data_IF_977233945564
#
_entry.id   IF_977233945564
#
_cell.length_a   1.000
_cell.length_b   1.000
_cell.length_c   1.000
_cell.angle_alpha   90.00
_cell.angle_beta   90.00
_cell.angle_gamma   90.00
#
_symmetry.space_group_name_H-M   'P 1'
#
loop_
_entity.id
_entity.type
_entity.pdbx_description
1 polymer ?
#
# COMPACT_ATOMS: atom_id res chain seq x y z
N UNK A 1 6.41 -23.42 -14.35
CA UNK A 1 6.45 -22.81 -12.90
C UNK A 1 5.47 -22.24 -12.44
N UNK A 2 4.46 -23.19 -11.40
CA UNK A 2 3.21 -22.44 -10.82
C UNK A 2 3.99 -21.27 -10.16
N UNK A 3 2.66 -20.20 -10.07
CA UNK A 3 2.97 -18.72 -9.14
C UNK A 3 2.96 -19.37 -7.73
N UNK A 4 4.35 -19.25 -6.99
CA UNK A 4 3.63 -19.05 -5.41
C UNK A 4 3.07 -18.58 -5.02
N UNK A 5 1.98 -19.09 -3.73
CA UNK A 5 1.26 -17.94 -3.71
C UNK A 5 2.05 -17.43 -2.40
N UNK A 6 2.41 -15.60 -2.58
CA UNK A 6 2.92 -15.15 -1.51
C UNK A 6 2.77 -15.14 -0.05
N UNK A 7 1.58 -15.62 0.62
CA UNK A 7 1.00 -16.13 1.78
C UNK A 7 1.90 -17.57 2.20
N UNK A 8 2.60 -18.47 1.16
CA UNK A 8 2.53 -19.97 1.62
C UNK A 8 3.80 -20.08 2.36
N UNK A 9 4.40 -18.60 2.98
CA UNK A 9 5.46 -19.32 4.27
C UNK A 9 5.21 -19.07 5.76
N UNK A 10 4.52 -19.12 6.15
CA UNK A 10 3.98 -19.12 7.48
C UNK A 10 2.82 -20.38 8.04
N UNK A 11 2.56 -21.13 7.38
CA UNK A 11 2.08 -22.37 7.60
C UNK A 11 2.12 -23.11 8.73
N UNK A 12 3.06 -23.10 9.30
CA UNK A 12 3.81 -24.59 10.24
C UNK A 12 3.59 -24.01 11.48
N UNK A 13 2.81 -22.71 12.18
CA UNK A 13 2.70 -22.62 13.57
C UNK A 13 1.48 -22.47 13.73
N UNK A 14 0.04 -22.35 12.23
CA UNK A 14 -0.82 -22.34 12.52
C UNK A 14 -2.07 -23.66 13.09
N UNK A 15 -2.08 -24.18 12.79
CA UNK A 15 -2.61 -25.70 12.98
C UNK A 15 -3.14 -26.06 14.52
N UNK A 16 -2.10 -25.48 15.42
CA UNK A 16 -1.71 -25.83 16.78
C UNK A 16 -3.11 -24.52 17.53
N UNK A 17 -2.70 -23.28 17.34
CA UNK A 17 -3.89 -22.52 17.75
C UNK A 17 -5.17 -22.35 16.85
N UNK A 18 -5.69 -23.00 15.60
CA UNK A 18 -6.63 -22.89 15.21
C UNK A 18 -7.58 -24.70 15.58
N UNK A 19 -6.61 -25.30 16.39
CA UNK A 19 -7.49 -26.17 17.07
C UNK A 19 -7.71 -26.11 18.52
N UNK A 20 -6.71 -25.04 19.22
CA UNK A 20 -7.25 -24.83 20.85
C UNK A 20 -8.31 -23.44 20.62
N UNK A 21 -8.79 -22.54 19.31
CA UNK A 21 -9.83 -21.59 19.56
C UNK A 21 -10.90 -22.31 18.90
N UNK A 22 -10.88 -23.56 18.13
CA UNK A 22 -12.29 -24.23 17.79
C UNK A 22 -12.87 -25.12 18.59
N UNK A 23 -11.90 -25.87 19.74
CA UNK A 23 -12.10 -26.32 20.99
C UNK A 23 -13.08 -25.20 22.14
N UNK A 24 -12.73 -24.16 22.26
CA UNK A 24 -12.85 -23.35 23.25
C UNK A 24 -14.55 -22.78 22.25
N UNK A 25 -15.07 -22.48 21.13
CA UNK A 25 -15.70 -21.88 20.75
C UNK A 25 -16.84 -23.08 20.67
N UNK A 26 -16.59 -24.33 20.08
CA UNK A 26 -17.24 -25.19 20.58
C UNK A 26 -18.39 -25.08 21.65
N UNK A 27 -17.30 -25.41 22.58
CA UNK A 27 -17.86 -25.36 24.48
C UNK A 27 -18.62 -24.44 24.43
N UNK A 28 -18.28 -23.32 24.52
CA UNK A 28 -19.07 -21.77 24.42
C UNK A 28 -21.05 -21.86 23.51
N UNK A 29 -20.95 -22.38 22.50
CA UNK A 29 -21.53 -22.19 21.84
C UNK A 29 -22.84 -23.61 22.25
N UNK A 30 -21.99 -25.14 22.50
CA UNK A 30 -23.06 -25.74 23.40
C UNK A 30 -23.48 -25.44 24.55
N UNK A 31 -23.39 -24.94 25.58
CA UNK A 31 -23.82 -23.94 26.72
C UNK A 31 -24.75 -22.66 26.41
N UNK A 32 -24.96 -21.99 25.19
CA UNK A 32 -25.71 -20.97 24.81
C UNK A 32 -27.11 -21.68 24.59
N UNK A 33 -26.55 -23.21 23.49
CA UNK A 33 -27.99 -23.85 22.61
C UNK A 33 -29.11 -24.29 23.71
N UNK A 34 -28.36 -25.35 24.64
CA UNK A 34 -28.54 -25.86 25.75
C UNK A 34 -29.35 -25.12 26.71
N UNK A 35 -29.64 -23.83 26.38
CA UNK A 35 -29.93 -22.73 27.40
C UNK A 35 -31.33 -21.68 26.20
N UNK A 36 -30.80 -21.82 25.24
CA UNK A 36 -32.06 -21.67 24.60
C UNK A 36 -33.30 -22.41 24.09
N UNK A 37 -32.69 -23.59 24.10
CA UNK A 37 -33.49 -25.20 23.79
C UNK A 37 -34.55 -25.87 25.06
N UNK A 38 -34.90 -25.28 26.09
CA UNK A 38 -36.04 -25.09 27.12
C UNK A 38 -36.81 -24.36 27.02
N UNK A 39 -37.16 -23.62 25.94
CA UNK A 39 -38.29 -22.33 25.79
C UNK A 39 -39.05 -22.46 24.29
N UNK A 40 -38.99 -23.75 24.00
CA UNK A 40 -40.11 -23.51 22.84
C UNK A 40 -40.57 -25.09 22.93
N UNK A 41 -41.92 -25.42 23.48
CA UNK A 41 -42.85 -26.66 23.48
C UNK A 41 -44.21 -26.06 23.70
N UNK A 42 -45.32 -26.09 23.10
CA UNK A 42 -46.63 -25.98 22.70
C UNK A 42 -46.99 -24.66 22.24
N UNK A 43 -47.52 -24.84 20.77
CA UNK A 43 -49.09 -24.74 20.67
C UNK A 43 -49.35 -24.73 19.25
N UNK A 44 -50.19 -25.51 18.69
CA UNK A 44 -51.03 -25.61 17.67
C UNK A 44 -52.27 -25.21 18.01
N UNK A 45 -53.16 -24.72 17.33
CA UNK A 45 -54.45 -24.25 17.17
C UNK A 45 -55.11 -23.17 18.46
N UNK A 46 -55.93 -22.23 17.83
CA UNK A 46 -57.57 -22.13 18.21
C UNK A 46 -57.75 -20.85 19.60
N UNK A 47 -58.12 -20.10 19.09
CA UNK A 47 -59.37 -18.98 19.60
C UNK A 47 -58.47 -17.48 20.73
N UNK A 48 -59.00 -16.84 20.18
CA UNK A 48 -58.69 -14.96 21.16
C UNK A 48 -57.31 -14.80 21.48
N UNK A 49 -57.25 -13.49 20.18
CA UNK A 49 -55.80 -12.85 20.70
C UNK A 49 -56.12 -12.03 21.59
N UNK A 50 -55.45 -12.08 22.58
CA UNK A 50 -54.91 -11.58 24.01
C UNK A 50 -53.91 -10.81 23.87
N UNK A 51 -54.00 -9.36 24.85
CA UNK A 51 -53.27 -8.43 24.59
C UNK A 51 -51.51 -8.53 24.42
N UNK A 52 -50.84 -10.10 24.65
CA UNK A 52 -49.99 -10.27 24.89
C UNK A 52 -48.98 -9.86 23.50
N UNK A 53 -50.26 -10.53 22.63
CA UNK A 53 -49.95 -11.32 21.03
C UNK A 53 -50.23 -10.03 20.48
N UNK A 54 -51.12 -8.82 20.96
CA UNK A 54 -51.02 -7.23 20.37
C UNK A 54 -49.90 -6.60 20.52
N UNK A 55 -49.19 -6.82 21.63
CA UNK A 55 -48.05 -6.34 22.11
C UNK A 55 -46.75 -6.49 21.46
N UNK A 56 -47.12 -7.60 21.51
CA UNK A 56 -46.04 -8.72 20.18
C UNK A 56 -45.71 -8.45 18.91
N UNK A 57 -46.91 -7.90 18.13
CA UNK A 57 -47.35 -7.46 16.81
C UNK A 57 -46.64 -6.56 16.70
N UNK A 58 -46.99 -5.31 17.92
CA UNK A 58 -46.63 -3.84 17.84
C UNK A 58 -45.28 -4.15 18.03
N UNK A 59 -44.50 -4.91 18.57
CA UNK A 59 -42.97 -4.85 18.65
C UNK A 59 -42.26 -5.58 17.49
N UNK A 60 -42.96 -6.51 17.05
CA UNK A 60 -42.28 -7.05 15.94
C UNK A 60 -42.79 -5.56 14.37
N UNK A 61 -43.75 -5.11 14.82
CA UNK A 61 -44.23 -4.04 13.85
C UNK A 61 -43.33 -2.89 14.01
N UNK A 62 -42.67 -2.73 15.50
CA UNK A 62 -41.57 -1.34 15.59
C UNK A 62 -40.23 -2.02 15.33
N UNK A 63 -39.88 -3.24 15.24
CA UNK A 63 -38.57 -3.67 14.70
C UNK A 63 -38.49 -3.79 13.00
N UNK A 64 -40.02 -3.86 12.39
CA UNK A 64 -40.06 -3.70 11.24
C UNK A 64 -39.63 -2.37 10.60
N UNK A 65 -40.68 -1.30 10.96
CA UNK A 65 -40.65 0.12 11.18
C UNK A 65 -39.03 0.64 10.99
N UNK A 66 -38.17 0.26 12.75
CA UNK A 66 -36.67 0.40 12.71
C UNK A 66 -35.74 -0.26 12.03
N UNK A 67 -36.53 -0.91 11.13
CA UNK A 67 -35.58 -1.50 10.12
C UNK A 67 -35.92 -0.86 8.44
N UNK A 68 -37.11 -0.89 8.52
CA UNK A 68 -37.60 0.42 7.45
C UNK A 68 -36.77 1.85 7.44
N UNK A 69 -36.93 2.24 8.65
CA UNK A 69 -35.96 3.63 9.05
C UNK A 69 -34.83 3.34 8.71
N UNK A 70 -33.91 2.41 9.22
CA UNK A 70 -32.16 2.09 9.27
C UNK A 70 -32.29 1.82 7.36
N UNK A 71 -33.15 1.06 6.38
CA UNK A 71 -32.96 1.51 5.41
C UNK A 71 -33.25 2.15 4.47
N UNK A 72 -34.03 3.33 4.74
CA UNK A 72 -34.23 4.38 4.12
C UNK A 72 -32.87 5.12 4.81
N UNK A 73 -32.56 5.37 5.98
CA UNK A 73 -31.51 6.11 6.34
C UNK A 73 -30.01 5.68 5.65
N UNK A 74 -30.24 4.42 5.36
CA UNK A 74 -28.81 3.90 4.43
C UNK A 74 -29.43 4.50 3.17
N UNK A 75 -30.44 4.34 2.55
CA UNK A 75 -30.33 4.63 1.06
C UNK A 75 -30.58 6.09 0.63
N UNK A 76 -30.89 7.22 1.68
CA UNK A 76 -30.97 8.67 2.29
C UNK A 76 -29.09 8.96 2.42
N UNK A 77 -28.42 8.16 2.90
CA UNK A 77 -27.01 8.05 3.25
C UNK A 77 -26.44 7.72 1.61
N UNK A 78 -26.73 6.53 1.14
CA UNK A 78 -26.02 6.27 -0.48
C UNK A 78 -26.94 7.38 -1.02
N UNK A 79 -27.63 8.24 -1.31
CA UNK A 79 -28.17 9.54 -2.31
C UNK A 79 -27.97 11.18 -1.76
N UNK A 80 -27.54 10.91 -0.88
CA UNK A 80 -27.08 12.40 -0.52
C UNK A 80 -25.81 12.55 0.04
N UNK A 81 -24.41 12.16 -0.39
CA UNK A 81 -22.90 12.33 -0.26
C UNK A 81 -23.23 13.35 -1.67
N UNK A 82 -23.42 14.72 -1.81
CA UNK A 82 -22.67 15.46 -2.61
C UNK A 82 -21.16 15.13 -2.78
N UNK A 83 -20.87 14.33 -3.91
CA UNK A 83 -19.48 14.69 -4.51
C UNK A 83 -18.87 15.91 -4.63
N UNK A 84 -18.44 16.15 -3.12
CA UNK A 84 -17.19 16.93 -3.11
C UNK A 84 -16.18 16.67 -3.86
N UNK A 85 -16.86 17.00 -5.39
CA UNK A 85 -15.38 17.37 -6.79
C UNK A 85 -14.45 17.85 -5.92
N UNK A 86 -13.16 17.34 -5.53
CA UNK A 86 -12.06 17.73 -5.00
C UNK A 86 -11.64 17.57 -7.07
N UNK A 87 -11.90 19.16 -6.94
CA UNK A 87 -11.72 20.13 -8.39
C UNK A 87 -10.40 20.15 -7.80
N UNK A 88 -8.91 19.97 -7.83
CA UNK A 88 -8.05 21.00 -7.77
C UNK A 88 -6.87 20.75 -7.27
N UNK A 89 -6.15 20.27 -6.07
CA UNK A 89 -5.45 20.11 -5.39
C UNK A 89 -4.71 18.24 -5.29
N UNK A 90 -4.78 17.66 -6.40
CA UNK A 90 -4.64 16.15 -7.02
C UNK A 90 -3.21 16.25 -7.17
N UNK A 91 -2.33 15.83 -6.71
CA UNK A 91 -0.55 15.22 -7.25
C UNK A 91 -0.31 15.83 -8.42
N UNK A 92 -0.65 17.02 -8.89
CA UNK A 92 0.09 17.90 -10.09
C UNK A 92 1.43 18.89 -9.36
N UNK A 93 2.48 18.62 -9.29
CA UNK A 93 3.29 19.50 -9.46
C UNK A 93 3.94 20.71 -8.57
N UNK A 94 3.06 19.99 -7.60
CA UNK A 94 3.01 20.59 -6.17
C UNK A 94 4.32 21.14 -5.27
N UNK A 95 4.88 22.08 -4.36
CA UNK A 95 5.93 22.65 -4.28
C UNK A 95 6.49 21.79 -3.42
N UNK A 96 8.61 21.18 -3.68
CA UNK A 96 8.98 20.47 -3.05
C UNK A 96 9.08 20.10 -1.52
N UNK A 97 8.65 19.00 -1.21
CA UNK A 97 8.61 18.60 0.59
C UNK A 97 9.65 19.15 1.31
N UNK A 98 9.79 18.88 2.59
CA UNK A 98 11.58 18.86 3.34
C UNK A 98 11.96 17.41 2.67
N UNK A 99 11.08 16.20 2.78
CA UNK A 99 11.54 14.92 2.12
C UNK A 99 12.12 14.76 1.02
N UNK A 100 10.89 15.57 -0.29
CA UNK A 100 11.39 15.40 -1.36
C UNK A 100 13.49 16.28 -1.43
N UNK A 101 13.24 17.71 -1.14
CA UNK A 101 14.56 18.21 -0.79
C UNK A 101 15.87 17.48 -0.70
N UNK A 102 15.81 16.53 0.82
CA UNK A 102 16.70 15.57 1.14
C UNK A 102 17.12 14.33 0.41
N UNK A 103 16.09 13.75 -0.54
CA UNK A 103 15.90 12.60 -1.05
C UNK A 103 16.59 12.98 -2.59
N UNK A 104 15.81 13.73 -3.03
CA UNK A 104 16.26 14.41 -4.72
C UNK A 104 17.13 15.00 -5.17
N UNK A 105 18.00 14.81 -5.62
CA UNK A 105 19.22 14.71 -5.93
C UNK A 105 18.93 16.08 -6.95
N UNK A 106 19.59 17.90 -6.85
CA UNK A 106 19.04 18.57 -6.72
C UNK A 106 19.11 19.01 -8.18
N UNK A 107 20.33 18.28 -8.78
CA UNK A 107 20.70 18.64 -10.31
C UNK A 107 19.56 17.83 -11.47
N UNK A 108 18.95 16.87 -10.77
CA UNK A 108 17.59 16.59 -11.70
C UNK A 108 16.46 16.86 -11.98
N UNK A 109 15.99 17.96 -10.47
CA UNK A 109 14.84 18.36 -10.65
C UNK A 109 14.65 19.59 -11.89
N UNK A 110 15.50 20.51 -12.25
CA UNK A 110 15.72 20.92 -13.57
C UNK A 110 14.57 20.18 -14.98
N UNK A 111 15.79 19.16 -14.80
CA UNK A 111 15.04 18.45 -15.81
C UNK A 111 13.92 17.21 -15.68
N UNK A 112 13.27 17.06 -14.61
CA UNK A 112 11.98 16.66 -14.17
C UNK A 112 10.85 17.78 -14.48
N UNK A 113 11.14 19.00 -14.44
CA UNK A 113 10.30 19.84 -14.28
C UNK A 113 10.40 20.35 -15.65
N UNK A 114 11.14 20.60 -16.75
CA UNK A 114 11.59 20.86 -18.42
C UNK A 114 10.31 19.51 -18.63
N UNK A 115 10.84 18.85 -18.44
CA UNK A 115 9.74 17.22 -18.66
C UNK A 115 8.13 17.48 -18.33
N UNK A 116 7.86 17.83 -17.64
CA UNK A 116 6.72 18.18 -16.95
C UNK A 116 6.13 19.35 -17.85
N UNK A 117 6.45 20.17 -17.88
CA UNK A 117 6.13 21.14 -19.24
C UNK A 117 6.00 20.30 -20.53
N UNK A 118 6.95 19.97 -20.89
CA UNK A 118 6.51 18.97 -22.53
C UNK A 118 5.42 18.45 -22.64
N UNK A 119 5.37 17.25 -21.36
CA UNK A 119 4.61 15.97 -21.28
C UNK A 119 3.32 16.38 -20.90
N UNK A 120 3.23 17.38 -19.91
CA UNK A 120 2.57 17.12 -18.94
C UNK A 120 2.18 16.04 -17.64
N UNK A 121 3.51 15.36 -17.31
CA UNK A 121 3.79 14.62 -16.26
C UNK A 121 4.26 15.00 -15.02
N UNK A 122 3.69 14.81 -13.83
CA UNK A 122 4.24 15.43 -13.02
C UNK A 122 5.17 15.29 -12.38
N UNK A 123 6.40 16.59 -11.90
CA UNK A 123 7.73 15.99 -12.06
C UNK A 123 8.05 15.23 -11.16
N UNK A 124 7.39 15.18 -10.35
CA UNK A 124 7.56 14.21 -8.73
C UNK A 124 7.16 12.88 -9.14
N UNK A 125 6.60 12.55 -10.19
CA UNK A 125 6.10 11.33 -10.80
C UNK A 125 7.76 10.86 -11.61
N UNK A 126 8.23 11.56 -12.29
CA UNK A 126 9.13 11.21 -13.24
C UNK A 126 10.39 11.59 -11.94
N UNK A 127 10.39 11.94 -10.86
CA UNK A 127 11.57 12.51 -10.13
C UNK A 127 11.42 10.42 -9.15
N UNK A 128 9.99 9.78 -9.03
CA UNK A 128 9.57 8.76 -8.03
C UNK A 128 9.86 7.46 -8.92
N UNK A 129 10.05 7.59 -10.83
CA UNK A 129 10.22 6.54 -11.46
C UNK A 129 11.75 5.94 -11.26
N UNK A 130 12.85 7.50 -11.37
CA UNK A 130 14.20 7.53 -11.13
C UNK A 130 14.61 7.39 -10.13
N UNK A 131 13.73 7.69 -8.56
CA UNK A 131 14.30 6.88 -7.06
C UNK A 131 14.12 5.38 -7.20
N UNK A 132 13.09 4.96 -7.78
CA UNK A 132 12.22 3.65 -7.80
C UNK A 132 13.72 2.78 -8.57
N UNK A 133 13.84 3.08 -9.99
CA UNK A 133 14.65 2.12 -11.06
C UNK A 133 15.98 2.43 -10.99
N UNK A 134 16.63 3.46 -10.60
CA UNK A 134 18.27 3.14 -10.10
C UNK A 134 18.64 4.08 -8.65
N UNK A 135 18.08 4.66 -7.83
CA UNK A 135 18.11 4.95 -7.17
C UNK A 135 18.64 6.87 -7.52
N UNK A 136 18.37 7.27 -8.23
CA UNK A 136 18.85 8.71 -9.03
C UNK A 136 20.46 8.13 -9.43
N UNK A 137 20.03 6.97 -10.59
CA UNK A 137 21.62 7.16 -11.47
C UNK A 137 22.27 6.61 -10.56
N UNK A 138 22.13 5.27 -8.88
CA UNK A 138 23.46 5.06 -8.11
C UNK A 138 23.44 3.80 -8.34
N UNK A 139 22.87 3.16 -8.79
CA UNK A 139 23.19 1.68 -9.08
C UNK A 139 24.00 1.34 -9.82
N UNK A 140 24.54 0.33 -9.95
CA UNK A 140 26.19 -0.07 -10.48
C UNK A 140 25.83 -1.32 -10.97
N UNK A 141 25.92 -2.07 -12.61
CA UNK A 141 25.61 -1.60 -13.37
C UNK A 141 23.96 -1.31 -13.42
N UNK A 142 23.67 -0.16 -14.23
CA UNK A 142 22.25 0.35 -14.74
C UNK A 142 21.78 -0.59 -15.58
N UNK A 143 21.80 -2.02 -15.22
CA UNK A 143 21.37 -2.89 -16.26
C UNK A 143 20.90 -4.08 -15.37
N UNK A 144 19.63 -4.25 -15.91
CA UNK A 144 18.56 -5.16 -14.88
C UNK A 144 18.71 -7.23 -15.16
N UNK A 145 18.79 -7.74 -14.80
CA UNK A 145 19.10 -8.95 -14.83
C UNK A 145 17.85 -9.63 -16.57
N UNK A 146 16.81 -9.02 -16.33
CA UNK A 146 15.67 -9.16 -17.04
C UNK A 146 16.08 -7.92 -18.97
N UNK A 147 17.09 -7.26 -18.76
CA UNK A 147 17.65 -6.58 -19.41
C UNK A 147 16.73 -5.33 -19.73
N UNK A 148 16.51 -4.56 -18.91
CA UNK A 148 16.81 -3.30 -18.84
C UNK A 148 17.42 -2.24 -18.62
N UNK A 149 17.91 -1.41 -19.61
CA UNK A 149 19.36 -0.98 -19.23
C UNK A 149 18.98 1.28 -18.90
N UNK A 150 20.35 1.52 -18.44
CA UNK A 150 19.69 2.99 -18.57
C UNK A 150 19.46 3.49 -17.15
N UNK A 151 18.98 5.07 -16.80
CA UNK A 151 18.82 6.02 -15.81
C UNK A 151 17.23 5.04 -15.67
N UNK A 152 16.41 4.91 -16.41
CA UNK A 152 15.20 4.61 -16.42
C UNK A 152 14.63 3.19 -16.43
N UNK A 153 15.45 2.33 -16.77
CA UNK A 153 15.68 0.96 -16.99
C UNK A 153 14.89 0.74 -18.07
N UNK A 154 14.78 0.96 -19.08
CA UNK A 154 14.06 0.70 -20.11
C UNK A 154 14.29 -0.23 -20.89
N UNK A 155 13.31 -1.65 -21.30
CA UNK A 155 13.25 -2.89 -21.95
C UNK A 155 13.98 -2.21 -23.50
N UNK A 156 15.05 -3.00 -24.25
CA UNK A 156 15.29 -2.24 -25.19
C UNK A 156 14.42 -1.99 -26.22
N UNK A 157 13.04 -2.89 -26.54
CA UNK A 157 12.13 -3.18 -27.20
C UNK A 157 11.14 -1.83 -27.38
N UNK A 158 11.00 -1.70 -25.81
CA UNK A 158 10.42 -0.64 -25.72
C UNK A 158 10.74 1.13 -25.86
N UNK A 159 11.96 0.95 -25.48
CA UNK A 159 13.09 1.93 -26.53
C UNK A 159 12.77 2.69 -27.60
N UNK A 160 13.41 1.23 -28.50
CA UNK A 160 13.60 1.35 -30.01
C UNK A 160 12.38 1.05 -30.73
N UNK A 161 11.21 0.14 -30.10
CA UNK A 161 10.18 0.12 -30.45
C UNK A 161 10.02 -1.37 -31.06
N UNK A 162 8.78 -1.92 -30.64
CA UNK A 162 8.08 -3.11 -30.81
C UNK A 162 8.16 -3.62 -32.57
N UNK A 163 8.17 -2.57 -32.95
CA UNK A 163 8.15 -3.35 -34.64
C UNK A 163 9.71 -2.94 -35.45
N UNK A 164 10.90 -3.47 -34.33
CA UNK A 164 12.12 -3.87 -34.56
C UNK A 164 12.15 -5.28 -34.81
N UNK A 165 12.25 -5.87 -35.59
CA UNK A 165 12.52 -7.52 -36.28
C UNK A 165 13.19 -8.43 -35.18
N UNK A 166 14.09 -7.48 -34.49
CA UNK A 166 14.62 -8.36 -33.28
C UNK A 166 13.73 -8.61 -32.16
N UNK A 167 12.54 -7.67 -31.83
CA UNK A 167 11.54 -7.79 -30.78
C UNK A 167 11.30 -8.66 -30.51
N UNK A 168 11.41 -9.23 -29.31
CA UNK A 168 10.15 -10.58 -28.80
C UNK A 168 10.36 -10.43 -27.37
N UNK A 169 9.88 -11.47 -26.96
CA UNK A 169 9.90 -11.78 -25.39
C UNK A 169 9.55 -10.77 -24.49
N UNK A 170 10.64 -10.83 -23.16
CA UNK A 170 10.26 -9.41 -22.06
C UNK A 170 10.70 -8.27 -22.55
N UNK A 171 11.22 -8.34 -24.48
CA UNK A 171 11.40 -7.02 -24.68
C UNK A 171 13.03 -6.23 -25.07
N UNK A 172 13.67 -7.74 -24.85
CA UNK A 172 15.52 -7.59 -24.78
C UNK A 172 15.86 -7.11 -25.63
N UNK A 173 15.24 -7.63 -27.07
CA UNK A 173 15.73 -7.39 -28.57
C UNK A 173 17.26 -7.46 -28.78
N UNK A 174 17.77 -7.96 -29.71
CA UNK A 174 18.90 -7.77 -30.16
C UNK A 174 19.62 -6.87 -31.14
N UNK A 175 19.65 -5.69 -30.32
CA UNK A 175 19.34 -3.96 -31.21
C UNK A 175 20.74 -3.37 -31.11
N UNK A 176 21.72 -3.16 -32.26
CA UNK A 176 22.64 -2.69 -32.43
C UNK A 176 22.19 -1.10 -31.20
N UNK A 177 23.48 -0.82 -30.86
CA UNK A 177 23.72 0.26 -30.43
C UNK A 177 23.55 1.39 -31.28
N UNK A 178 24.03 1.71 -32.51
CA UNK A 178 23.86 2.34 -33.50
C UNK A 178 22.38 3.06 -33.69
N UNK A 179 21.21 1.65 -33.93
CA UNK A 179 19.92 2.00 -33.79
C UNK A 179 19.20 2.20 -32.63
N UNK A 180 19.86 2.13 -31.34
CA UNK A 180 18.91 2.42 -30.04
C UNK A 180 19.06 3.71 -30.01
N UNK A 181 20.47 4.28 -30.22
CA UNK A 181 20.79 5.84 -30.44
C UNK A 181 20.30 6.93 -30.88
N UNK A 182 19.70 6.20 -32.34
CA UNK A 182 19.05 6.79 -34.07
C UNK A 182 17.62 7.45 -33.51
N UNK A 183 16.59 8.98 -33.51
CA UNK A 183 15.91 9.06 -33.20
C UNK A 183 15.03 8.94 -34.52
N UNK A 184 15.65 8.39 -35.73
CA UNK A 184 14.98 7.91 -37.00
C UNK A 184 14.52 6.58 -37.15
N UNK A 185 15.60 6.28 -36.39
CA UNK A 185 15.09 4.24 -36.27
C UNK A 185 13.85 4.24 -35.13
N UNK A 186 14.48 4.76 -33.87
CA UNK A 186 12.99 5.14 -33.20
C UNK A 186 11.60 5.25 -33.44
N UNK A 187 11.28 6.35 -34.37
CA UNK A 187 10.16 7.17 -34.42
C UNK A 187 10.04 5.78 -35.83
N UNK A 188 10.80 5.33 -36.68
CA UNK A 188 10.21 3.63 -37.19
C UNK A 188 9.65 2.74 -36.83
N UNK A 189 10.31 2.71 -35.76
CA UNK A 189 9.59 1.46 -35.48
C UNK A 189 8.87 1.63 -34.03
N UNK A 190 8.20 2.73 -33.69
CA UNK A 190 7.71 3.05 -32.73
C UNK A 190 8.04 3.16 -31.28
N UNK A 191 9.25 3.40 -31.03
CA UNK A 191 9.93 3.93 -29.73
C UNK A 191 9.66 4.70 -28.46
N UNK A 192 10.17 4.99 -28.06
CA UNK A 192 9.55 5.58 -27.08
C UNK A 192 10.84 6.82 -26.38
N UNK A 193 12.41 6.04 -27.03
CA UNK A 193 13.27 7.46 -26.89
C UNK A 193 13.32 7.98 -27.72
N UNK A 194 13.77 9.26 -26.45
CA UNK A 194 13.36 10.27 -27.15
C UNK A 194 15.14 11.07 -26.93
N UNK A 195 15.50 12.33 -28.36
CA UNK A 195 16.24 13.02 -28.05
C UNK A 195 15.65 13.87 -27.19
N UNK A 196 15.80 14.37 -25.52
CA UNK A 196 15.72 15.00 -24.86
C UNK A 196 16.41 16.29 -24.89
N UNK A 197 17.61 16.17 -24.75
CA UNK A 197 18.94 17.39 -24.57
C UNK A 197 19.12 17.85 -26.47
N UNK A 198 19.03 17.38 -27.53
CA UNK A 198 19.26 18.14 -28.85
C UNK A 198 20.26 17.62 -29.36
N UNK A 199 21.11 16.80 -28.81
CA UNK A 199 22.47 16.61 -29.22
C UNK A 199 22.23 15.54 -30.58
N UNK A 200 21.00 15.35 -30.74
CA UNK A 200 21.40 14.26 -32.12
C UNK A 200 20.80 12.66 -32.21
N UNK A 201 20.62 12.19 -30.78
CA UNK A 201 20.94 10.98 -30.20
C UNK A 201 19.55 10.97 -29.08
N UNK A 202 19.10 9.57 -28.99
CA UNK A 202 18.34 9.72 -28.08
C UNK A 202 18.76 8.24 -27.19
N UNK A 203 20.02 8.70 -26.19
CA UNK A 203 20.35 7.52 -25.47
C UNK A 203 20.03 6.93 -24.09
N UNK A 204 19.67 5.96 -24.11
CA UNK A 204 18.81 5.67 -21.89
C UNK A 204 20.25 5.45 -21.31
N UNK A 205 21.28 5.88 -21.71
CA UNK A 205 22.58 6.45 -20.74
C UNK A 205 22.80 8.22 -20.96
N UNK A 206 22.19 8.81 -21.36
CA UNK A 206 22.15 9.91 -21.46
C UNK A 206 20.84 10.41 -20.13
N UNK A 207 21.28 11.37 -19.27
CA UNK A 207 19.72 11.26 -18.57
C UNK A 207 18.86 12.18 -18.69
N UNK A 208 19.00 12.81 -19.86
CA UNK A 208 17.99 14.23 -20.35
C UNK A 208 17.06 13.13 -21.00
N UNK A 209 17.78 12.66 -22.19
CA UNK A 209 16.93 11.67 -22.81
C UNK A 209 16.64 10.64 -22.36
N UNK A 210 16.57 9.82 -21.10
CA UNK A 210 15.62 9.06 -20.57
C UNK A 210 15.08 9.42 -19.91
N UNK A 211 14.70 10.64 -18.86
CA UNK A 211 13.76 11.35 -18.41
C UNK A 211 12.47 11.56 -19.10
N UNK A 212 13.51 12.32 -20.41
CA UNK A 212 11.79 12.65 -21.38
C UNK A 212 11.22 11.46 -21.90
N UNK A 213 12.08 10.61 -21.93
CA UNK A 213 11.51 8.83 -23.20
C UNK A 213 11.29 8.38 -21.62
N UNK A 214 11.17 8.61 -20.78
CA UNK A 214 10.01 8.18 -19.28
C UNK A 214 8.73 8.93 -19.32
N UNK A 215 8.99 10.25 -19.26
CA UNK A 215 7.61 11.12 -19.64
C UNK A 215 6.63 11.28 -20.70
N UNK A 216 7.31 11.21 -22.39
CA UNK A 216 6.89 10.56 -23.23
C UNK A 216 5.82 9.43 -23.27
N UNK A 217 6.54 7.91 -22.41
CA UNK A 217 5.75 6.92 -22.19
C UNK A 217 4.90 6.97 -21.42
N UNK A 218 4.41 7.50 -20.45
CA UNK A 218 3.71 8.14 -18.86
C UNK A 218 2.58 8.60 -19.70
N UNK A 219 3.19 9.68 -21.06
CA UNK A 219 2.13 10.00 -21.10
C UNK A 219 0.97 9.72 -22.16
N UNK A 220 1.68 8.64 -23.07
CA UNK A 220 1.39 7.59 -23.42
C UNK A 220 -0.02 6.83 -23.52
N UNK A 221 0.06 6.57 -22.06
CA UNK A 221 -0.26 5.19 -20.90
C UNK A 221 -1.41 6.55 -20.08
N UNK A 222 -1.46 7.65 -20.16
CA UNK A 222 -2.47 8.52 -19.61
C UNK A 222 -2.09 9.35 -18.16
N UNK A 223 -0.83 9.73 -18.02
CA UNK A 223 -0.17 10.24 -16.94
C UNK A 223 -0.44 11.55 -16.97
N UNK A 224 -0.79 12.23 -18.23
CA UNK A 224 -1.11 13.64 -18.75
C UNK A 224 -2.52 14.34 -17.93
N UNK A 225 -3.51 12.91 -18.36
CA UNK A 225 -4.79 12.49 -18.24
C UNK A 225 -5.11 12.33 -17.00
N UNK A 226 -4.08 12.46 -15.76
CA UNK A 226 -4.42 12.34 -14.57
C UNK A 226 -4.43 10.90 -14.10
N UNK A 227 -4.45 9.39 -15.52
CA UNK A 227 -4.52 8.30 -14.71
C UNK A 227 -3.19 7.51 -14.80
N UNK A 228 -2.97 8.18 -13.77
CA UNK A 228 -1.00 8.05 -13.40
C UNK A 228 -0.75 6.64 -12.39
N UNK A 229 -2.04 5.72 -12.01
CA UNK A 229 -2.02 4.43 -11.39
C UNK A 229 -1.62 3.33 -12.80
N UNK A 230 -2.78 3.77 -13.84
CA UNK A 230 -2.35 3.15 -15.29
C UNK A 230 -1.47 3.58 -15.93
N UNK A 231 -0.59 4.52 -15.98
CA UNK A 231 0.26 4.74 -16.30
C UNK A 231 1.90 4.12 -15.79
N UNK A 232 1.83 4.25 -14.73
CA UNK A 232 3.02 3.69 -13.87
C UNK A 232 2.89 2.32 -14.12
N UNK A 233 1.18 1.06 -13.98
CA UNK A 233 1.40 -0.35 -14.35
C UNK A 233 1.41 -0.45 -15.93
N UNK A 234 1.27 0.30 -16.54
CA UNK A 234 2.05 0.12 -18.04
C UNK A 234 3.42 0.24 -18.05
N UNK A 235 4.17 1.21 -17.33
CA UNK A 235 5.58 0.88 -17.23
C UNK A 235 6.01 -0.38 -16.54
N UNK A 236 5.51 -1.04 -15.73
CA UNK A 236 5.90 -2.25 -15.08
C UNK A 236 4.56 -2.37 -14.30
N UNK A 237 4.24 -3.62 -14.83
CA UNK A 237 3.25 -4.56 -14.46
C UNK A 237 3.13 -5.20 -13.15
N UNK A 238 3.91 -4.50 -12.28
CA UNK A 238 3.73 -5.29 -10.81
C UNK A 238 2.95 -3.97 -9.83
N UNK A 239 1.98 -4.78 -8.88
CA UNK A 239 1.44 -3.41 -8.48
C UNK A 239 2.56 -3.04 -7.51
N UNK A 240 3.14 -3.53 -6.64
CA UNK A 240 3.97 -3.50 -5.92
C UNK A 240 5.39 -1.92 -6.36
N UNK A 241 5.38 -2.36 -7.48
CA UNK A 241 6.02 -0.91 -7.82
C UNK A 241 5.18 0.18 -8.58
N UNK A 242 4.01 0.30 -8.64
CA UNK A 242 2.74 1.18 -8.49
C UNK A 242 2.86 1.89 -7.18
N UNK A 243 2.67 0.88 -7.03
CA UNK A 243 2.70 1.37 -5.33
C UNK A 243 3.90 2.40 -4.63
N UNK A 244 4.90 1.89 -5.02
CA UNK A 244 6.56 2.69 -4.50
C UNK A 244 6.62 3.74 -4.94
N UNK A 245 6.54 3.51 -6.43
CA UNK A 245 6.45 5.35 -6.96
C UNK A 245 5.35 6.00 -7.02
N UNK A 246 4.09 5.53 -6.60
CA UNK A 246 3.28 6.77 -6.45
C UNK A 246 3.22 7.41 -4.98
N UNK A 247 3.97 6.49 -4.11
CA UNK A 247 4.48 6.61 -2.61
C UNK A 247 5.20 8.24 -2.55
N UNK A 248 6.60 7.38 -3.53
CA UNK A 248 7.70 8.51 -3.28
C UNK A 248 6.85 10.02 -3.70
N UNK A 249 6.23 9.91 -5.00
CA UNK A 249 5.86 11.59 -5.97
C UNK A 249 4.74 11.84 -4.87
N UNK A 250 4.09 11.05 -3.97
CA UNK A 250 3.51 12.06 -2.97
C UNK A 250 4.47 12.48 -2.12
N UNK A 251 5.13 11.59 -1.66
CA UNK A 251 6.11 12.03 -0.40
C UNK A 251 6.99 13.06 -0.82
N UNK A 252 7.62 13.56 -2.00
CA UNK A 252 8.00 15.09 -2.35
C UNK A 252 7.47 15.77 -2.82
N UNK A 253 6.28 16.00 -2.78
CA UNK A 253 5.24 17.11 -2.66
C UNK A 253 4.90 17.15 -1.30
N UNK A 254 4.36 16.28 -0.37
CA UNK A 254 3.35 16.67 0.80
C UNK A 254 4.06 16.69 1.98
N UNK A 255 5.45 15.61 1.82
CA UNK A 255 6.54 15.84 2.94
C UNK A 255 5.96 14.99 4.10
N UNK A 256 6.81 14.91 5.73
CA UNK A 256 5.64 14.14 6.29
C UNK A 256 5.45 14.90 7.72
N UNK A 257 4.65 14.73 8.51
CA UNK A 257 3.91 15.44 9.39
C UNK A 257 4.71 14.85 10.74
N UNK A 258 5.38 15.29 11.63
CA UNK A 258 5.81 14.79 12.73
C UNK A 258 5.01 15.27 13.88
N UNK A 259 4.53 14.29 14.89
CA UNK A 259 4.22 14.69 15.86
C UNK A 259 4.83 14.88 16.86
N UNK A 260 5.22 16.01 17.35
CA UNK A 260 6.38 16.91 18.25
C UNK A 260 6.00 16.18 19.11
N UNK A 261 7.20 15.35 20.15
CA UNK A 261 6.75 14.18 21.13
C UNK A 261 6.28 14.79 22.26
N UNK A 262 5.11 14.42 22.83
CA UNK A 262 4.97 14.47 24.67
C UNK A 262 5.86 13.55 25.69
N UNK A 263 6.89 14.05 26.10
CA UNK A 263 7.54 13.75 27.00
C UNK A 263 6.81 13.12 28.10
N UNK A 264 7.03 11.89 28.52
CA UNK A 264 6.64 10.82 29.67
C UNK A 264 7.42 9.52 30.00
N UNK A 265 8.23 9.67 31.00
CA UNK A 265 8.84 8.55 31.37
C UNK A 265 8.14 7.66 32.02
N UNK A 266 8.72 6.26 31.85
CA UNK A 266 8.45 5.16 32.88
C UNK A 266 7.07 3.99 32.76
N UNK A 267 7.97 2.98 32.35
CA UNK A 267 7.12 1.70 32.51
C UNK A 267 5.52 1.83 33.17
N UNK A 268 4.83 1.87 31.61
CA UNK A 268 3.32 0.81 31.76
C UNK A 268 2.67 1.31 30.30
N UNK A 269 2.08 0.38 29.47
CA UNK A 269 1.97 0.66 27.88
C UNK A 269 1.97 1.84 27.60
N UNK A 270 2.56 2.56 26.86
CA UNK A 270 2.04 4.31 26.52
C UNK A 270 0.70 4.55 26.20
N UNK A 271 0.25 5.05 26.82
CA UNK A 271 -1.75 5.71 26.76
C UNK A 271 -1.94 5.65 24.92
N UNK A 272 -0.60 6.00 23.68
CA UNK A 272 -1.35 6.26 22.37
C UNK A 272 -0.75 4.30 22.27
N UNK A 273 0.30 3.50 22.57
CA UNK A 273 0.13 1.97 22.09
C UNK A 273 -0.98 1.50 22.44
N UNK A 274 -1.31 1.75 23.81
CA UNK A 274 -2.86 1.33 24.13
C UNK A 274 -3.92 1.05 23.67
N UNK A 275 -4.00 2.58 23.06
CA UNK A 275 -4.68 3.19 21.99
C UNK A 275 -5.02 2.35 20.70
N UNK A 276 -3.81 2.41 20.43
CA UNK A 276 -3.57 1.55 18.64
C UNK A 276 -4.31 0.73 19.18
N UNK A 277 -3.93 -0.26 19.88
CA UNK A 277 -4.38 -1.81 20.70
C UNK A 277 -5.90 -1.60 20.43
N UNK A 278 -6.31 -1.26 21.12
CA UNK A 278 -7.86 -0.44 21.49
C UNK A 278 -8.75 -0.41 20.14
N UNK A 279 -7.76 0.15 19.37
CA UNK A 279 -8.73 0.68 17.95
C UNK A 279 -8.33 -0.47 17.17
N UNK A 280 -7.44 -1.36 16.93
CA UNK A 280 -7.36 -2.37 16.31
C UNK A 280 -7.86 -3.97 16.64
N UNK A 281 -8.59 -3.94 18.18
CA UNK A 281 -9.35 -5.13 18.38
C UNK A 281 -10.80 -5.48 17.43
N UNK A 282 -11.19 -4.60 16.90
CA UNK A 282 -12.16 -5.06 15.90
C UNK A 282 -11.96 -5.92 14.66
N UNK A 283 -10.22 -6.02 14.57
CA UNK A 283 -9.67 -6.36 13.08
C UNK A 283 -9.39 -8.19 13.68
N UNK A 284 -9.35 -8.35 15.20
CA UNK A 284 -8.33 -9.37 15.80
C UNK A 284 -9.38 -10.46 15.42
N UNK A 285 -9.51 -11.65 14.81
CA UNK A 285 -10.26 -12.38 13.95
C UNK A 285 -11.83 -12.17 12.94
N UNK A 286 -11.32 -10.91 12.64
CA UNK A 286 -12.23 -10.02 11.91
C UNK A 286 -11.37 -9.60 10.36
N UNK A 287 -10.40 -9.71 10.43
CA UNK A 287 -9.24 -9.10 9.01
C UNK A 287 -8.79 -10.65 8.31
N UNK A 288 -8.05 -9.97 7.06
CA UNK A 288 -7.61 -10.94 6.44
C UNK A 288 -6.07 -10.40 5.67
N UNK A 289 -4.92 -11.02 5.67
CA UNK A 289 -3.74 -10.52 5.05
C UNK A 289 -4.86 -9.95 3.51
N UNK A 290 -4.01 -8.77 2.65
CA UNK A 290 -4.20 -8.52 1.09
C UNK A 290 -3.15 -8.55 1.00
N UNK A 291 -2.33 -8.62 0.28
CA UNK A 291 -0.75 -7.74 -0.35
C UNK A 291 -1.80 -6.67 -1.19
N UNK A 292 -1.20 -5.80 -0.82
CA UNK A 292 -1.57 -4.07 -1.70
C UNK A 292 -3.22 -3.91 -0.86
N UNK A 293 -3.78 -4.44 -0.38
CA UNK A 293 -4.91 -4.58 0.68
C UNK A 293 -4.71 -3.52 1.33
N UNK A 294 -6.19 -2.78 2.04
CA UNK A 294 -6.35 -2.07 2.56
C UNK A 294 -5.81 -0.32 2.30
N UNK A 295 -5.85 -0.08 0.83
CA UNK A 295 -5.79 1.33 0.38
C UNK A 295 -6.85 2.37 -0.22
N UNK A 296 -8.07 1.32 0.04
CA UNK A 296 -9.47 2.05 0.34
C UNK A 296 -10.20 1.25 1.29
N UNK A 297 -11.72 2.06 1.36
CA UNK A 297 -12.48 2.30 2.00
C UNK A 297 -13.19 0.93 2.35
N UNK A 298 -13.77 0.19 1.16
CA UNK A 298 -14.09 -1.25 1.02
C UNK A 298 -13.56 -2.33 1.51
N UNK A 299 -11.94 -1.98 1.40
CA UNK A 299 -10.95 -3.04 2.28
C UNK A 299 -10.76 -2.87 3.64
N UNK A 300 -10.79 -1.89 3.83
CA UNK A 300 -10.92 -1.28 5.29
C UNK A 300 -12.16 -1.68 6.34
N UNK A 301 -13.60 -1.42 5.56
CA UNK A 301 -14.60 -1.93 5.85
C UNK A 301 -14.66 -3.59 5.71
N UNK A 302 -14.18 -4.41 5.01
CA UNK A 302 -13.95 -5.59 5.04
C UNK A 302 -12.73 -6.47 5.70
N UNK A 303 -11.72 -5.92 6.73
CA UNK A 303 -10.89 -5.84 7.07
C UNK A 303 -9.74 -6.71 6.51
N UNK A 304 -9.49 -6.04 5.36
CA UNK A 304 -8.87 -6.38 4.39
C UNK A 304 -7.39 -5.20 4.16
N UNK A 305 -6.22 -5.69 4.97
CA UNK A 305 -5.14 -4.86 4.85
C UNK A 305 -3.60 -6.06 4.55
N UNK A 306 -2.54 -4.96 3.50
CA UNK A 306 -1.10 -5.54 4.14
C UNK A 306 -1.18 -5.31 5.41
N UNK A 307 0.40 -5.40 5.57
CA UNK A 307 1.45 -4.94 6.80
C UNK A 307 1.32 -3.37 7.24
N UNK A 308 1.79 -2.81 5.74
CA UNK A 308 1.83 -1.10 5.80
C UNK A 308 0.38 -0.12 5.73
N UNK A 309 -0.53 -0.66 5.01
CA UNK A 309 -1.53 -0.19 5.27
C UNK A 309 -2.76 -0.47 6.57
N UNK A 310 -2.08 -1.17 7.02
CA UNK A 310 -2.88 -1.51 8.47
C UNK A 310 -1.77 -0.53 9.39
N UNK A 311 -0.59 -0.43 9.30
CA UNK A 311 -0.08 0.32 10.20
C UNK A 311 -0.24 1.72 9.79
N UNK A 312 -0.53 2.56 8.59
CA UNK A 312 -1.09 3.21 7.88
C UNK A 312 -2.27 3.69 8.50
N UNK A 313 -3.06 2.55 8.63
CA UNK A 313 -4.86 2.80 9.37
C UNK A 313 -4.75 3.21 10.63
N UNK A 314 -3.94 1.84 11.43
CA UNK A 314 -3.57 2.38 13.03
C UNK A 314 -3.36 3.54 13.44
N UNK A 315 -2.29 4.58 12.53
CA UNK A 315 -1.74 5.83 13.13
C UNK A 315 -2.42 6.55 12.94
N UNK A 316 -3.47 6.85 11.46
CA UNK A 316 -4.66 7.73 11.18
C UNK A 316 -5.54 7.68 12.56
N UNK A 317 -5.70 6.57 12.96
CA UNK A 317 -6.73 6.78 14.29
C UNK A 317 -6.02 7.08 15.50
N UNK A 318 -4.98 7.49 15.21
CA UNK A 318 -4.30 8.31 16.37
C UNK A 318 -3.90 9.78 16.30
N UNK A 319 -4.67 10.34 14.56
CA UNK A 319 -4.40 11.30 14.26
C UNK A 319 -3.06 11.57 13.63
N UNK A 320 -2.04 10.24 13.90
CA UNK A 320 -1.07 10.65 13.05
C UNK A 320 -1.03 10.62 11.58
N UNK A 321 -0.40 11.33 10.43
CA UNK A 321 -0.50 11.72 9.14
C UNK A 321 0.72 10.57 8.51
N UNK A 322 0.88 9.44 8.26
CA UNK A 322 1.50 8.71 7.52
C UNK A 322 2.21 9.09 5.65
N UNK A 323 1.16 10.05 5.41
CA UNK A 323 0.74 10.30 3.89
C UNK A 323 -0.35 9.81 3.42
N UNK A 324 -0.28 8.91 2.09
CA UNK A 324 -1.95 9.14 1.64
C UNK A 324 -1.63 7.40 1.67
N UNK A 325 -2.64 6.86 2.78
CA UNK A 325 -3.20 5.92 2.52
C UNK A 325 -2.94 5.07 1.37
N UNK A 326 -3.28 5.54 0.06
CA UNK A 326 -3.56 4.50 -1.44
C UNK A 326 -1.94 4.38 -1.92
N UNK A 327 -1.15 5.05 -1.54
CA UNK A 327 0.41 4.68 -1.50
C UNK A 327 1.20 4.38 -0.61
N UNK A 328 0.71 3.64 1.09
CA UNK A 328 1.50 3.84 1.26
C UNK A 328 2.14 1.77 1.52
N UNK A 329 3.70 1.91 1.63
CA UNK A 329 4.12 0.62 1.50
C UNK A 329 5.60 0.69 2.87
N UNK A 330 6.02 -0.50 2.64
CA UNK A 330 7.00 -0.65 3.64
C UNK A 330 8.28 0.31 3.54
N UNK A 331 8.01 0.36 2.30
CA UNK A 331 9.57 1.28 1.48
C UNK A 331 9.43 2.86 2.07
N UNK A 332 7.94 3.20 1.79
CA UNK A 332 7.79 3.99 2.28
C UNK A 332 7.76 4.68 4.02
N UNK A 333 7.31 3.93 4.69
CA UNK A 333 7.32 3.84 6.18
C UNK A 333 8.43 3.94 7.10
N UNK A 334 9.70 2.91 5.87
CA UNK A 334 11.28 2.73 6.61
C UNK A 334 11.86 3.80 6.41
N UNK A 335 11.12 5.20 5.38
CA UNK A 335 11.76 6.10 5.70
C UNK A 335 11.52 7.04 6.24
N UNK A 336 10.03 7.23 6.77
CA UNK A 336 9.73 8.09 7.63
C UNK A 336 10.72 7.76 9.25
N UNK A 337 10.23 8.87 9.82
CA UNK A 337 10.53 9.38 11.04
C UNK A 337 12.41 8.70 11.50
N UNK A 338 12.27 8.51 12.55
CA UNK A 338 13.88 8.82 13.59
C UNK A 338 14.54 6.96 13.22
N UNK A 339 15.50 6.90 13.11
CA UNK A 339 16.34 5.54 13.04
C UNK A 339 16.38 5.13 14.97
N UNK A 340 15.71 4.25 15.49
CA UNK A 340 16.14 3.82 16.35
C UNK A 340 17.37 2.59 16.42
N UNK A 341 18.12 2.76 17.65
CA UNK A 341 18.34 0.74 17.86
C UNK A 341 17.52 0.35 18.60
N UNK A 342 17.49 -0.82 18.15
CA UNK A 342 16.86 -2.06 18.79
C UNK A 342 17.11 -1.95 20.07
N UNK A 343 18.32 -1.79 20.60
CA UNK A 343 18.24 -1.56 22.38
C UNK A 343 17.37 -0.55 23.00
N UNK A 344 16.99 0.64 22.18
CA UNK A 344 15.94 2.03 22.51
C UNK A 344 14.90 1.77 21.77
N UNK A 345 13.98 0.59 21.34
CA UNK A 345 12.80 0.58 20.76
C UNK A 345 11.69 0.68 22.11
N UNK A 346 10.94 1.38 21.91
CA UNK A 346 9.81 1.90 22.43
C UNK A 346 8.39 1.55 21.94
N UNK A 347 6.74 1.17 22.82
CA UNK A 347 6.42 1.11 22.28
C UNK A 347 5.82 2.10 21.27
N UNK A 348 4.79 2.01 20.16
CA UNK A 348 4.94 3.10 19.33
C UNK A 348 5.65 2.92 17.67
N UNK A 349 6.67 2.10 17.90
CA UNK A 349 7.88 2.68 16.81
C UNK A 349 7.75 1.56 15.84
N UNK A 350 8.06 2.09 14.94
CA UNK A 350 7.97 1.05 13.55
C UNK A 350 9.25 -0.26 13.87
N UNK A 351 8.72 -1.49 13.63
CA UNK A 351 9.65 -2.55 13.72
C UNK A 351 9.77 -3.43 11.97
N UNK A 352 10.59 -3.42 11.81
CA UNK A 352 10.89 -4.16 9.92
C UNK A 352 11.82 -5.40 9.85
N UNK A 353 10.80 -6.50 9.05
CA UNK A 353 11.51 -7.60 8.95
C UNK A 353 11.73 -7.78 7.32
N UNK A 354 12.51 -8.60 7.12
CA UNK A 354 13.42 -8.86 6.58
C UNK A 354 12.51 -11.11 6.17
N UNK A 355 11.63 -10.72 5.35
CA UNK A 355 10.49 -11.68 4.86
C UNK A 355 10.67 -12.03 3.23
N UNK A 356 9.99 -12.10 2.32
CA UNK A 356 9.88 -12.42 1.45
C UNK A 356 10.89 -11.58 0.51
N UNK A 357 11.05 -9.78 0.86
CA UNK A 357 12.41 -9.39 0.50
C UNK A 357 13.16 -8.18 1.56
N UNK A 358 13.95 -8.36 1.76
CA UNK A 358 14.39 -6.78 2.83
C UNK A 358 13.60 -5.98 2.90
N UNK A 359 13.37 -5.54 4.34
CA UNK A 359 12.55 -4.90 4.69
C UNK A 359 10.87 -5.32 3.99
N UNK A 360 10.64 -6.58 3.80
CA UNK A 360 9.42 -6.85 3.45
C UNK A 360 7.93 -6.96 4.68
N UNK A 361 8.25 -6.54 5.99
CA UNK A 361 7.33 -6.91 6.84
C UNK A 361 7.71 -5.30 7.35
N UNK A 362 6.48 -4.89 8.21
CA UNK A 362 6.50 -3.95 8.83
C UNK A 362 5.33 -4.13 9.63
N UNK A 363 5.58 -4.11 11.04
CA UNK A 363 4.77 -3.44 12.47
C UNK A 363 4.85 -2.98 13.72
N UNK A 364 3.66 -2.50 14.19
CA UNK A 364 3.99 -1.26 15.18
C UNK A 364 4.17 -1.84 16.61
N UNK A 365 5.51 -1.91 17.41
CA UNK A 365 6.06 -2.03 18.33
C UNK A 365 4.93 -2.05 19.72
N UNK A 366 5.18 -3.22 20.45
CA UNK A 366 4.11 -3.07 21.62
C UNK A 366 4.97 -2.71 23.08
N UNK A 367 6.20 -3.58 22.83
CA UNK A 367 6.83 -3.29 24.53
C UNK A 367 7.10 -5.27 24.47
N UNK A 368 8.06 -5.39 25.48
CA UNK A 368 7.62 -7.00 25.90
C UNK A 368 8.10 -7.91 24.40
N UNK A 369 8.83 -7.28 24.03
CA UNK A 369 9.19 -8.05 22.52
C UNK A 369 7.81 -8.36 21.78
N UNK A 370 6.89 -7.80 21.84
CA UNK A 370 5.52 -7.97 20.46
C UNK A 370 4.84 -6.65 19.71
N UNK A 371 4.83 -7.20 18.75
CA UNK A 371 4.34 -5.79 18.15
C UNK A 371 3.07 -6.37 17.46
N UNK A 372 2.37 -5.19 17.04
CA UNK A 372 1.25 -5.07 16.01
C UNK A 372 0.73 -5.25 14.92
N UNK A 373 0.59 -5.93 13.62
CA UNK A 373 0.33 -6.06 12.62
C UNK A 373 -0.04 -6.67 11.51
N UNK A 374 -0.24 -6.37 10.44
CA UNK A 374 -1.24 -7.30 9.64
C UNK A 374 -0.61 -8.85 8.72
N UNK A 375 -0.67 -10.06 8.96
CA UNK A 375 0.52 -11.08 8.71
C UNK A 375 -0.48 -11.64 7.98
N UNK A 376 0.07 -12.53 6.68
CA UNK A 376 -0.40 -13.06 6.28
C UNK A 376 -1.15 -14.56 6.33
N UNK A 377 -0.80 -14.82 7.72
CA UNK A 377 -1.30 -16.34 8.27
C UNK A 377 -2.35 -15.69 9.49
N UNK A 378 -2.26 -14.68 9.76
CA UNK A 378 -3.60 -14.10 10.71
C UNK A 378 -4.46 -13.37 10.99
N UNK A 379 -4.08 -12.32 10.11
CA UNK A 379 -4.23 -11.23 9.88
C UNK A 379 -4.08 -10.52 10.92
N UNK A 380 -4.60 -8.98 11.03
CA UNK A 380 -4.14 -8.03 12.34
C UNK A 380 -4.47 -8.54 13.65
N UNK A 381 -3.00 -9.25 14.42
CA UNK A 381 -2.49 -9.78 15.63
C UNK A 381 -1.63 -9.32 16.16
N UNK A 382 -1.47 -9.35 17.44
CA UNK A 382 -0.22 -9.04 18.55
C UNK A 382 0.45 -10.24 18.29
N UNK A 383 1.78 -10.34 17.75
CA UNK A 383 2.67 -10.82 17.19
C UNK A 383 3.59 -11.22 18.54
N UNK A 384 5.07 -12.24 19.03
CA UNK A 384 5.63 -12.00 19.83
C UNK A 384 6.81 -12.41 18.96
N UNK A 385 7.93 -11.39 18.34
CA UNK A 385 9.10 -10.99 17.85
C UNK A 385 10.52 -11.30 18.17
N UNK A 386 10.29 -12.44 19.60
CA UNK A 386 11.27 -12.74 20.04
C UNK A 386 11.56 -14.32 19.68
N UNK A 387 10.81 -14.50 19.62
CA UNK A 387 10.36 -16.21 19.34
C UNK A 387 10.70 -16.64 17.31
N UNK A 388 10.71 -17.80 16.97
CA UNK A 388 10.35 -18.16 15.77
C UNK A 388 10.86 -17.59 14.60
N UNK A 389 10.16 -17.42 13.47
CA UNK A 389 9.87 -16.58 12.57
C UNK A 389 10.72 -15.61 12.64
N UNK A 390 9.92 -14.99 13.58
CA UNK A 390 9.82 -13.13 13.37
C UNK A 390 11.35 -13.04 14.30
N UNK A 391 11.53 -13.75 15.14
CA UNK A 391 13.12 -13.61 15.69
C UNK A 391 13.70 -13.71 14.30
N UNK A 392 13.91 -14.43 13.52
CA UNK A 392 15.06 -14.84 12.47
C UNK A 392 14.68 -13.83 11.74
N UNK A 393 13.53 -13.16 11.29
CA UNK A 393 13.41 -12.28 10.34
C UNK A 393 13.16 -10.58 10.33
N UNK A 394 13.32 -10.63 12.08
CA UNK A 394 13.46 -9.27 12.44
C UNK A 394 15.06 -8.48 12.16
N UNK A 395 14.84 -7.93 11.44
CA UNK A 395 16.25 -7.30 10.58
C UNK A 395 16.92 -6.46 11.28
N UNK A 396 16.22 -5.79 12.52
CA UNK A 396 16.97 -4.48 13.55
C UNK A 396 16.86 -3.15 12.93
N UNK A 397 16.54 -2.93 11.97
CA UNK A 397 15.54 -1.78 11.74
C UNK A 397 14.53 -1.77 12.54
N UNK A 398 14.76 0.12 13.04
CA UNK A 398 13.40 0.74 13.90
C UNK A 398 13.57 1.82 13.59
N UNK A 399 11.88 2.62 13.70
CA UNK A 399 11.75 3.93 13.04
C UNK A 399 10.70 4.60 14.22
N UNK A 400 11.17 5.95 14.40
CA UNK A 400 9.98 6.52 15.65
C UNK A 400 9.65 7.86 14.91
N UNK A 401 8.16 7.23 14.34
CA UNK A 401 7.63 8.35 14.01
C UNK A 401 7.26 9.66 14.39
#
# INVERSE_FOLDING_TARGET
MSPIDPNSYETEGSSALKEAASQAGKTALKKAVKKAAITKSTAAAGSTVGLPVILGIAAAALVVIAGLVIIAFVILSSTGGEEQSITGEGYYGGEISEFGANEIPSQFIPIYKAAQEKYGVPWNLLAAHHRVETRFSTINPMVSPVGAEGHMQFMPCTWVGWGHPSCGGLGKGDIPTSQKTDPAVIAKYGGYGVDGNGDGKADPWDIEDAIYSAASYLKANGAAEGRLRDAVFAYNRADWYVEEVLGFADQFVKGYVAVSGGSGKGGSFSGDAQKIVRTAEKWFGNSVYVFGGGRNQGDIARGRFDCSSFVHWAFAQMGVDLGPLTSTSTETLKHLGKPVSPSEIKPGDLVFFDTYKRDGHVGIYLGGGKFLGSQSSTGVAIVDMTKGYWKETFNGRVKRL
#
